data_IF_947120836773
#
_entry.id   IF_947120836773
#
_cell.length_a   1.000
_cell.length_b   1.000
_cell.length_c   1.000
_cell.angle_alpha   90.00
_cell.angle_beta   90.00
_cell.angle_gamma   90.00
#
_symmetry.space_group_name_H-M   'P 1'
#
loop_
_entity.id
_entity.type
_entity.pdbx_description
1 polymer ?
#
# COMPACT_ATOMS: atom_id res chain seq x y z
N UNK A 1 52.33 -12.81 19.84
CA UNK A 1 50.80 -12.62 19.76
C UNK A 1 50.40 -13.16 18.46
N UNK A 2 49.73 -13.42 18.13
CA UNK A 2 49.07 -14.61 16.67
C UNK A 2 49.43 -13.73 15.36
N UNK A 3 50.02 -14.11 14.59
CA UNK A 3 49.93 -14.17 13.24
C UNK A 3 48.99 -14.62 12.00
N UNK A 4 48.13 -14.31 11.90
CA UNK A 4 47.28 -14.68 11.41
C UNK A 4 47.19 -15.39 9.89
N UNK A 5 46.58 -17.01 10.12
CA UNK A 5 46.10 -17.58 8.89
C UNK A 5 45.59 -17.22 7.54
N UNK A 6 46.57 -16.88 6.76
CA UNK A 6 45.77 -17.31 5.26
C UNK A 6 45.29 -18.62 5.06
N UNK A 7 44.17 -18.91 5.37
CA UNK A 7 43.49 -20.18 5.62
C UNK A 7 43.34 -20.44 3.88
N UNK A 8 44.31 -21.17 2.74
CA UNK A 8 43.90 -21.74 1.75
C UNK A 8 42.46 -21.65 1.25
N UNK A 9 42.87 -21.25 -0.09
CA UNK A 9 41.88 -21.51 -1.34
C UNK A 9 42.14 -23.03 -1.34
N UNK A 10 41.25 -24.16 -0.75
CA UNK A 10 41.56 -26.10 -1.37
C UNK A 10 40.51 -25.73 -2.45
N UNK A 11 41.29 -25.37 -3.66
CA UNK A 11 40.58 -25.81 -5.05
C UNK A 11 40.54 -27.35 -4.79
N UNK A 12 39.34 -27.81 -4.63
CA UNK A 12 39.41 -29.08 -4.73
C UNK A 12 38.96 -29.32 -6.30
N UNK A 13 40.64 -29.82 -6.74
CA UNK A 13 40.45 -30.50 -7.83
C UNK A 13 39.18 -31.98 -8.01
N UNK A 14 38.54 -32.29 -8.53
CA UNK A 14 37.89 -33.49 -8.51
C UNK A 14 38.53 -34.52 -9.58
N UNK A 15 39.19 -35.21 -9.08
CA UNK A 15 39.89 -36.03 -10.27
C UNK A 15 39.02 -36.76 -11.22
N UNK A 16 38.41 -36.61 -12.43
CA UNK A 16 37.16 -37.22 -13.17
C UNK A 16 38.22 -38.41 -13.52
N UNK A 17 38.53 -39.58 -13.11
CA UNK A 17 38.67 -40.93 -13.51
C UNK A 17 37.75 -41.26 -14.06
N UNK A 18 37.54 -40.70 -15.89
CA UNK A 18 36.64 -41.86 -16.66
C UNK A 18 37.59 -43.02 -17.06
N UNK A 19 37.60 -44.04 -16.58
CA UNK A 19 38.28 -45.43 -17.32
C UNK A 19 37.09 -45.52 -18.32
N UNK A 20 37.23 -44.98 -19.46
CA UNK A 20 36.68 -45.59 -20.75
C UNK A 20 37.28 -47.11 -21.47
N UNK A 21 36.75 -47.96 -20.74
CA UNK A 21 36.94 -49.50 -21.59
C UNK A 21 36.75 -49.13 -23.17
N UNK A 22 37.85 -49.60 -24.15
CA UNK A 22 38.21 -48.49 -25.36
C UNK A 22 37.19 -50.58 -26.55
N UNK A 23 36.12 -50.04 -26.44
CA UNK A 23 34.77 -50.85 -27.36
C UNK A 23 35.35 -49.93 -29.18
N UNK A 24 36.01 -50.42 -29.90
CA UNK A 24 36.31 -49.89 -31.26
C UNK A 24 34.62 -50.18 -32.43
N UNK A 25 33.74 -49.51 -32.34
CA UNK A 25 32.91 -49.40 -32.97
C UNK A 25 33.27 -47.88 -33.29
N UNK A 26 33.36 -47.86 -34.32
CA UNK A 26 33.36 -46.28 -35.22
C UNK A 26 31.81 -46.69 -35.94
N UNK A 27 30.50 -45.96 -34.65
CA UNK A 27 29.66 -45.88 -35.36
C UNK A 27 29.43 -44.23 -35.20
N UNK A 28 29.17 -43.45 -37.02
CA UNK A 28 29.29 -42.20 -36.44
C UNK A 28 28.59 -41.58 -35.88
N UNK A 29 29.34 -41.04 -34.75
CA UNK A 29 28.43 -40.48 -33.76
C UNK A 29 28.15 -38.72 -34.25
N UNK A 30 26.97 -39.34 -35.28
CA UNK A 30 26.12 -37.66 -35.24
C UNK A 30 25.98 -36.88 -34.02
N UNK A 31 26.22 -36.45 -33.20
CA UNK A 31 26.39 -35.21 -32.94
C UNK A 31 25.13 -34.10 -33.03
N UNK A 32 24.00 -34.59 -33.05
CA UNK A 32 23.06 -33.69 -33.01
C UNK A 32 23.28 -33.03 -31.95
N UNK A 33 23.93 -31.11 -32.05
CA UNK A 33 24.08 -30.42 -31.11
C UNK A 33 22.81 -30.08 -30.61
N UNK A 34 22.63 -30.82 -29.20
CA UNK A 34 20.87 -30.43 -28.43
C UNK A 34 20.65 -29.01 -28.50
N UNK A 35 19.91 -28.64 -29.05
CA UNK A 35 19.31 -27.00 -28.47
C UNK A 35 19.34 -26.68 -27.29
N UNK A 36 20.54 -26.03 -26.44
CA UNK A 36 20.36 -25.92 -25.02
C UNK A 36 19.09 -24.73 -24.90
N UNK A 37 18.68 -24.71 -23.36
CA UNK A 37 17.60 -23.24 -23.27
C UNK A 37 18.14 -22.55 -23.36
N UNK A 38 20.04 -21.88 -23.00
CA UNK A 38 20.48 -20.80 -23.26
C UNK A 38 20.58 -20.39 -24.96
N UNK A 39 20.38 -21.43 -25.52
CA UNK A 39 20.35 -21.19 -27.03
C UNK A 39 19.39 -20.26 -27.62
N UNK A 40 18.47 -20.41 -27.15
CA UNK A 40 17.29 -19.38 -27.47
C UNK A 40 17.67 -17.70 -26.87
N UNK A 41 17.48 -17.13 -28.33
CA UNK A 41 17.90 -15.47 -28.31
C UNK A 41 17.57 -15.12 -27.21
N UNK A 42 15.94 -15.06 -26.79
CA UNK A 42 15.45 -14.46 -24.98
C UNK A 42 15.80 -14.60 -23.82
N UNK A 43 16.45 -16.24 -23.84
CA UNK A 43 16.46 -16.44 -22.61
C UNK A 43 18.26 -16.11 -22.60
N UNK A 44 18.92 -15.82 -24.22
CA UNK A 44 20.39 -15.57 -23.71
C UNK A 44 20.06 -14.15 -23.66
N UNK A 45 19.16 -13.28 -23.87
CA UNK A 45 18.81 -11.42 -23.50
C UNK A 45 18.84 -11.42 -21.81
N UNK A 46 18.05 -12.46 -21.28
CA UNK A 46 17.44 -12.47 -19.88
C UNK A 46 19.15 -12.50 -19.52
N UNK A 47 19.96 -13.49 -19.53
CA UNK A 47 21.22 -13.80 -19.13
C UNK A 47 22.12 -12.48 -19.34
N UNK A 48 22.16 -12.10 -20.40
CA UNK A 48 22.63 -10.53 -20.30
C UNK A 48 22.07 -9.53 -19.55
N UNK A 49 21.29 -9.83 -19.29
CA UNK A 49 20.44 -8.62 -18.60
C UNK A 49 20.57 -8.87 -16.59
N UNK A 50 20.71 -10.19 -16.61
CA UNK A 50 21.16 -10.59 -15.52
C UNK A 50 22.56 -10.23 -14.97
N UNK A 51 23.73 -11.23 -15.88
CA UNK A 51 24.72 -10.90 -15.63
C UNK A 51 25.59 -10.42 -16.92
N UNK A 52 26.42 -8.89 -16.72
CA UNK A 52 26.65 -8.28 -17.33
C UNK A 52 28.19 -8.76 -18.09
N UNK A 53 28.90 -9.62 -16.76
CA UNK A 53 30.31 -10.32 -17.40
C UNK A 53 29.92 -11.52 -17.66
N UNK A 54 30.85 -12.25 -19.21
CA UNK A 54 30.62 -13.07 -20.14
C UNK A 54 31.00 -14.39 -19.47
N UNK A 55 32.17 -14.42 -18.21
CA UNK A 55 32.36 -15.31 -17.11
C UNK A 55 31.82 -16.20 -16.15
N UNK A 56 31.10 -15.09 -15.71
CA UNK A 56 30.10 -15.39 -14.99
C UNK A 56 28.80 -15.69 -15.27
N UNK A 57 28.13 -14.80 -16.03
CA UNK A 57 27.41 -16.00 -17.12
C UNK A 57 27.74 -17.42 -17.53
N UNK A 58 29.02 -17.40 -18.51
CA UNK A 58 28.75 -18.98 -18.50
C UNK A 58 28.98 -19.88 -17.62
N UNK A 59 29.32 -19.46 -16.20
CA UNK A 59 29.80 -20.47 -14.68
C UNK A 59 28.03 -20.36 -13.72
N UNK A 60 26.89 -19.04 -14.01
CA UNK A 60 25.73 -19.37 -13.62
C UNK A 60 24.73 -20.13 -14.35
N UNK A 61 25.29 -19.82 -15.94
CA UNK A 61 24.20 -21.04 -16.96
C UNK A 61 24.49 -22.58 -16.65
N UNK A 62 26.35 -23.03 -16.35
CA UNK A 62 26.59 -24.19 -16.21
C UNK A 62 26.03 -24.68 -14.53
N UNK A 63 26.04 -23.56 -14.01
CA UNK A 63 25.55 -24.33 -12.54
C UNK A 63 23.85 -24.07 -12.40
N UNK A 64 23.04 -23.22 -13.04
CA UNK A 64 21.76 -23.67 -13.39
C UNK A 64 21.02 -25.10 -14.42
N UNK A 65 21.88 -25.08 -15.10
CA UNK A 65 22.00 -26.36 -16.38
C UNK A 65 22.34 -27.64 -15.30
N UNK A 66 22.84 -27.82 -14.37
CA UNK A 66 23.27 -28.95 -13.64
C UNK A 66 22.79 -29.00 -12.49
N UNK A 67 21.14 -28.05 -12.11
CA UNK A 67 20.36 -28.20 -11.09
C UNK A 67 19.67 -29.32 -11.52
N UNK A 68 19.52 -30.87 -10.36
CA UNK A 68 19.38 -31.65 -10.41
C UNK A 68 17.46 -31.31 -10.59
N UNK A 69 16.93 -32.47 -11.60
CA UNK A 69 15.63 -32.75 -12.00
C UNK A 69 14.48 -33.14 -10.91
N UNK A 70 15.55 -33.81 -10.14
CA UNK A 70 14.72 -34.02 -8.62
C UNK A 70 14.54 -32.99 -7.16
N UNK A 71 14.52 -31.70 -8.27
CA UNK A 71 14.16 -30.22 -7.72
C UNK A 71 12.77 -30.13 -8.10
N UNK A 72 11.90 -30.70 -9.26
CA UNK A 72 10.82 -30.56 -9.64
C UNK A 72 9.51 -31.27 -8.47
N UNK A 73 10.33 -32.45 -8.07
CA UNK A 73 9.25 -33.14 -6.57
C UNK A 73 9.47 -31.98 -5.95
N UNK A 74 10.85 -31.40 -5.43
CA UNK A 74 10.95 -30.54 -4.22
C UNK A 74 9.86 -29.17 -4.41
N UNK A 75 9.83 -29.34 -5.44
CA UNK A 75 8.84 -27.88 -5.60
C UNK A 75 7.18 -28.13 -6.04
N UNK A 76 6.83 -29.66 -6.15
CA UNK A 76 5.56 -30.05 -5.86
C UNK A 76 5.44 -30.20 -5.04
N UNK A 77 6.16 -30.80 -3.93
CA UNK A 77 5.34 -31.01 -2.16
C UNK A 77 5.88 -29.24 -1.57
N UNK A 78 6.67 -28.33 -2.26
CA UNK A 78 6.65 -26.75 -1.91
C UNK A 78 5.31 -26.18 -1.95
N UNK A 79 5.00 -26.48 -2.95
CA UNK A 79 3.83 -25.60 -3.92
C UNK A 79 2.50 -26.27 -3.10
N UNK A 80 2.76 -27.87 -2.51
CA UNK A 80 1.40 -28.57 -1.46
C UNK A 80 1.05 -27.50 -0.42
N UNK A 81 2.13 -27.96 0.20
CA UNK A 81 2.50 -26.86 1.61
C UNK A 81 1.80 -25.23 2.01
N UNK A 82 2.75 -24.92 0.15
CA UNK A 82 2.78 -23.74 0.17
C UNK A 82 2.33 -22.85 -1.14
N UNK A 83 0.54 -22.93 -0.98
CA UNK A 83 -0.44 -22.52 -1.90
C UNK A 83 0.07 -21.20 -2.05
N UNK A 84 0.63 -20.78 -3.38
CA UNK A 84 0.91 -19.36 -3.71
C UNK A 84 -0.30 -18.30 -3.56
N UNK A 85 -1.55 -18.51 -3.55
CA UNK A 85 -2.69 -17.98 -2.77
C UNK A 85 -3.15 -17.84 -1.77
N UNK A 86 -2.54 -18.52 -0.51
CA UNK A 86 -2.97 -18.71 0.82
C UNK A 86 -1.90 -17.33 1.36
N UNK A 87 -3.47 -16.69 1.76
CA UNK A 87 -2.65 -15.50 2.89
C UNK A 87 -1.88 -15.48 4.18
N UNK A 88 -0.80 -15.04 4.26
CA UNK A 88 0.33 -15.42 4.84
C UNK A 88 -0.30 -15.53 6.97
N UNK A 89 -1.42 -14.71 6.83
CA UNK A 89 -2.22 -14.96 8.19
C UNK A 89 -2.78 -16.42 8.44
N UNK A 90 -3.20 -17.22 7.67
CA UNK A 90 -3.39 -18.59 8.20
C UNK A 90 -2.27 -19.42 8.52
N UNK A 91 -1.03 -18.96 8.48
CA UNK A 91 0.31 -19.77 8.44
C UNK A 91 0.90 -19.33 9.35
N UNK A 92 1.15 -17.90 9.62
CA UNK A 92 1.87 -16.78 10.81
C UNK A 92 0.42 -17.00 12.15
N UNK A 93 -0.41 -17.41 11.83
CA UNK A 93 -1.12 -17.54 13.49
C UNK A 93 -1.21 -18.74 14.32
N UNK A 94 -0.55 -19.84 13.89
CA UNK A 94 -0.98 -21.13 14.10
C UNK A 94 0.45 -21.45 14.73
N UNK A 95 1.06 -22.05 15.72
CA UNK A 95 2.36 -22.31 16.81
C UNK A 95 1.93 -23.89 16.29
N UNK A 96 2.11 -24.07 14.99
CA UNK A 96 1.96 -25.68 14.93
C UNK A 96 3.43 -26.14 13.66
N UNK A 97 3.47 -27.46 14.05
CA UNK A 97 4.61 -28.25 13.06
C UNK A 97 4.08 -27.69 11.09
N UNK A 98 2.87 -27.45 11.47
CA UNK A 98 2.21 -26.99 9.65
C UNK A 98 3.03 -25.73 9.29
N UNK A 99 2.91 -24.58 10.42
CA UNK A 99 3.36 -23.43 9.84
C UNK A 99 4.90 -24.00 9.81
N UNK A 100 5.64 -24.45 10.81
CA UNK A 100 6.78 -24.48 10.54
C UNK A 100 7.21 -24.85 8.69
N UNK A 101 6.61 -25.85 8.20
CA UNK A 101 6.63 -26.75 6.86
C UNK A 101 6.08 -25.40 6.03
N UNK A 102 5.54 -25.03 6.00
CA UNK A 102 4.90 -23.85 5.15
C UNK A 102 5.58 -22.58 5.06
N UNK A 103 6.27 -22.05 5.94
CA UNK A 103 7.85 -21.01 5.94
C UNK A 103 8.71 -21.99 5.31
N UNK A 104 9.36 -22.61 5.64
CA UNK A 104 10.47 -23.37 5.03
C UNK A 104 10.00 -23.74 3.53
N UNK A 105 8.47 -24.24 2.92
CA UNK A 105 7.73 -24.05 1.45
C UNK A 105 7.81 -23.09 0.46
N UNK A 106 7.70 -21.63 1.59
CA UNK A 106 7.88 -20.77 1.26
C UNK A 106 9.43 -19.92 1.13
N UNK A 107 10.05 -19.98 1.93
CA UNK A 107 11.82 -19.50 1.31
C UNK A 107 11.92 -20.71 0.53
N UNK A 108 11.63 -21.62 0.29
CA UNK A 108 12.35 -22.43 -0.91
C UNK A 108 11.98 -22.53 -2.33
N UNK A 109 10.34 -21.58 -2.13
CA UNK A 109 10.06 -21.06 -3.39
C UNK A 109 10.94 -19.69 -3.09
N UNK A 110 10.40 -18.54 -2.47
CA UNK A 110 11.18 -17.48 -2.74
C UNK A 110 12.28 -17.39 -2.97
N UNK A 111 13.46 -18.43 -2.56
CA UNK A 111 15.00 -18.64 -3.20
C UNK A 111 15.18 -19.31 -4.63
N UNK A 112 13.64 -19.70 -5.26
CA UNK A 112 14.02 -20.59 -6.32
C UNK A 112 13.61 -19.53 -7.53
N UNK A 113 12.56 -18.84 -6.68
CA UNK A 113 11.95 -17.38 -7.73
C UNK A 113 12.97 -16.69 -7.77
N UNK A 114 14.16 -16.04 -7.41
CA UNK A 114 14.71 -15.12 -7.01
C UNK A 114 16.42 -15.59 -7.81
N UNK A 115 16.74 -16.82 -7.16
CA UNK A 115 18.29 -17.76 -7.11
C UNK A 115 18.15 -18.12 -8.10
N UNK A 116 17.21 -19.03 -8.39
CA UNK A 116 17.44 -20.42 -9.22
C UNK A 116 16.24 -19.96 -10.72
N UNK A 117 16.04 -18.97 -10.88
CA UNK A 117 15.06 -18.50 -12.49
C UNK A 117 15.17 -19.00 -13.26
N UNK A 118 16.62 -19.27 -13.60
CA UNK A 118 17.00 -20.04 -15.13
C UNK A 118 16.11 -21.34 -14.84
N UNK A 119 17.05 -22.26 -14.02
CA UNK A 119 16.27 -23.29 -13.90
C UNK A 119 14.55 -23.19 -14.06
N UNK A 120 14.34 -22.42 -13.10
CA UNK A 120 12.64 -22.84 -12.79
C UNK A 120 11.89 -22.25 -14.53
N UNK A 121 12.40 -21.18 -15.31
CA UNK A 121 12.02 -20.92 -16.62
C UNK A 121 12.13 -22.28 -17.75
N UNK A 122 13.30 -22.99 -17.24
CA UNK A 122 13.60 -24.12 -17.68
C UNK A 122 12.59 -25.27 -18.15
N UNK A 123 11.69 -25.25 -16.60
CA UNK A 123 10.86 -26.10 -16.54
C UNK A 123 9.42 -25.42 -16.21
N UNK A 124 9.19 -24.18 -17.00
CA UNK A 124 7.58 -23.75 -16.66
C UNK A 124 7.15 -23.95 -17.21
N UNK A 125 7.06 -25.60 -18.22
CA UNK A 125 5.85 -26.05 -19.34
C UNK A 125 5.71 -27.46 -18.19
N UNK A 126 5.90 -27.46 -17.15
CA UNK A 126 5.38 -28.22 -16.04
C UNK A 126 4.67 -27.80 -15.14
N UNK A 127 4.45 -26.93 -14.95
CA UNK A 127 3.54 -26.01 -14.31
C UNK A 127 2.56 -26.00 -14.45
N UNK A 128 1.17 -25.84 -13.65
CA UNK A 128 -0.10 -25.45 -13.88
C UNK A 128 -0.09 -24.39 -13.11
N UNK A 129 -1.17 -23.71 -13.84
CA UNK A 129 -1.71 -22.15 -13.01
C UNK A 129 -3.33 -22.33 -12.79
N UNK A 130 -3.86 -22.31 -11.84
CA UNK A 130 -5.29 -21.96 -11.79
C UNK A 130 -5.54 -20.41 -11.55
N UNK A 131 -6.44 -20.62 -12.47
CA UNK A 131 -8.07 -19.37 -12.29
C UNK A 131 -7.89 -18.50 -10.95
N UNK A 132 -7.39 -17.26 -10.89
CA UNK A 132 -7.42 -16.21 -9.61
C UNK A 132 -8.01 -15.40 -9.90
N UNK A 133 -9.31 -15.20 -9.43
CA UNK A 133 -9.77 -14.04 -9.07
C UNK A 133 -9.81 -12.84 -8.10
N UNK A 134 -8.83 -13.47 -7.76
CA UNK A 134 -8.92 -12.61 -5.66
C UNK A 134 -7.64 -12.05 -5.71
N UNK A 135 -7.85 -10.77 -4.60
CA UNK A 135 -6.78 -10.28 -3.62
C UNK A 135 -6.08 -10.99 -3.18
N UNK A 136 -4.92 -10.31 -2.62
CA UNK A 136 -4.11 -11.08 -0.99
C UNK A 136 -5.02 -11.54 -0.20
N UNK A 137 -6.19 -11.01 -0.13
CA UNK A 137 -7.49 -11.32 1.11
C UNK A 137 -8.44 -12.96 0.84
N UNK A 138 -8.31 -12.89 -0.46
CA UNK A 138 -9.30 -13.60 -0.71
C UNK A 138 -10.56 -13.39 -0.23
N UNK A 139 -10.93 -12.44 -0.70
CA UNK A 139 -12.40 -12.00 0.37
C UNK A 139 -13.17 -11.98 -0.98
N UNK A 140 -14.79 -13.02 -0.33
CA UNK A 140 -15.27 -12.93 -1.43
C UNK A 140 -16.06 -11.70 -1.98
N UNK A 141 -16.54 -11.73 -3.01
CA UNK A 141 -17.55 -10.86 -3.82
C UNK A 141 -18.46 -10.90 -4.80
N UNK A 142 -18.86 -10.34 -4.72
CA UNK A 142 -20.15 -10.62 -5.71
C UNK A 142 -20.24 -10.95 -7.32
N UNK A 143 -19.23 -11.16 -7.78
CA UNK A 143 -19.29 -11.37 -9.46
C UNK A 143 -18.38 -12.59 -9.38
N UNK A 144 -17.96 -12.92 -7.99
CA UNK A 144 -16.70 -14.16 -8.40
C UNK A 144 -17.34 -15.70 -8.86
N UNK A 145 -18.42 -16.28 -8.49
CA UNK A 145 -18.99 -17.06 -9.26
C UNK A 145 -19.09 -17.33 -10.91
N UNK A 146 -19.72 -15.71 -11.47
CA UNK A 146 -20.18 -15.39 -12.25
C UNK A 146 -18.44 -15.16 -13.56
N UNK A 147 -17.34 -15.25 -13.00
CA UNK A 147 -15.83 -14.64 -13.76
C UNK A 147 -15.54 -16.15 -13.13
N UNK A 148 -15.82 -17.16 -12.60
CA UNK A 148 -15.37 -18.29 -12.60
C UNK A 148 -16.12 -19.50 -13.66
N UNK A 149 -17.42 -18.73 -13.52
CA UNK A 149 -18.48 -19.55 -14.63
C UNK A 149 -17.87 -19.25 -16.09
N UNK A 150 -17.54 -17.85 -16.27
CA UNK A 150 -17.12 -17.47 -17.73
C UNK A 150 -16.12 -18.16 -18.15
N UNK A 151 -14.84 -18.31 -16.85
CA UNK A 151 -13.26 -19.12 -17.60
C UNK A 151 -13.82 -20.09 -17.92
N UNK A 152 -14.37 -20.86 -16.87
CA UNK A 152 -14.81 -22.57 -17.16
C UNK A 152 -15.51 -22.18 -18.74
N UNK A 153 -16.78 -22.15 -19.10
CA UNK A 153 -17.11 -22.17 -20.15
C UNK A 153 -16.35 -21.78 -21.30
N UNK A 154 -15.76 -20.86 -21.45
CA UNK A 154 -14.67 -20.36 -22.79
C UNK A 154 -13.64 -20.83 -22.60
N UNK A 155 -12.79 -21.66 -21.81
CA UNK A 155 -11.60 -22.45 -21.60
C UNK A 155 -11.76 -24.02 -21.62
N UNK A 156 -12.73 -24.23 -20.93
CA UNK A 156 -13.59 -25.06 -20.80
C UNK A 156 -12.74 -26.32 -19.52
N UNK A 157 -11.60 -25.37 -18.79
CA UNK A 157 -11.16 -25.49 -17.58
C UNK A 157 -10.75 -24.44 -16.72
N UNK A 158 -10.36 -24.41 -15.13
CA UNK A 158 -9.93 -23.22 -14.56
C UNK A 158 -8.14 -23.28 -14.66
N UNK A 159 -7.67 -24.66 -15.23
CA UNK A 159 -6.10 -24.78 -15.29
C UNK A 159 -5.51 -24.71 -16.80
N UNK A 160 -4.73 -23.95 -16.55
CA UNK A 160 -3.66 -23.63 -17.89
C UNK A 160 -2.34 -24.42 -17.46
N UNK A 161 -1.33 -24.48 -18.70
CA UNK A 161 -0.19 -24.19 -18.61
C UNK A 161 0.52 -23.83 -19.53
N UNK A 162 2.17 -23.37 -19.59
CA UNK A 162 2.78 -22.94 -20.88
C UNK A 162 3.02 -24.09 -21.33
N UNK A 163 2.97 -24.23 -22.85
CA UNK A 163 3.24 -25.57 -23.74
C UNK A 163 4.95 -25.80 -23.72
N UNK A 164 5.37 -24.48 -24.65
CA UNK A 164 6.63 -23.79 -25.48
C UNK A 164 7.33 -23.20 -23.79
N UNK A 165 8.31 -24.30 -23.23
CA UNK A 165 8.96 -23.48 -22.17
C UNK A 165 10.20 -22.20 -23.10
N UNK A 166 10.22 -22.12 -24.44
CA UNK A 166 11.13 -21.00 -24.49
C UNK A 166 9.72 -20.13 -25.04
N UNK A 167 10.66 -18.43 -24.71
CA UNK A 167 9.80 -17.45 -24.15
C UNK A 167 9.65 -16.97 -25.89
N UNK A 168 8.84 -16.72 -27.09
CA UNK A 168 8.92 -16.47 -27.84
C UNK A 168 9.26 -14.89 -27.98
N UNK A 169 8.72 -14.14 -27.15
CA UNK A 169 9.16 -12.40 -27.36
C UNK A 169 9.66 -12.12 -25.76
N UNK A 170 10.17 -10.66 -25.97
CA UNK A 170 10.54 -10.72 -24.50
C UNK A 170 10.31 -8.91 -24.66
N UNK A 171 9.65 -8.50 -23.69
CA UNK A 171 9.56 -6.64 -23.14
C UNK A 171 9.94 -6.19 -22.04
N UNK A 172 10.53 -5.01 -22.21
CA UNK A 172 11.53 -4.76 -21.14
C UNK A 172 11.13 -3.39 -20.84
N UNK A 173 10.21 -2.35 -19.79
CA UNK A 173 10.00 -1.48 -19.04
C UNK A 173 11.23 -1.23 -18.06
N UNK A 174 11.18 0.51 -18.04
CA UNK A 174 11.44 0.52 -17.06
C UNK A 174 10.14 1.13 -16.31
N UNK A 175 10.76 0.89 -14.68
CA UNK A 175 9.28 1.11 -13.69
C UNK A 175 9.73 2.50 -13.21
N UNK A 176 8.63 3.29 -13.13
CA UNK A 176 9.12 4.65 -12.97
C UNK A 176 8.95 4.80 -11.48
N UNK A 177 9.84 5.62 -10.55
CA UNK A 177 10.08 5.91 -9.24
C UNK A 177 9.61 6.58 -8.40
N UNK A 178 8.61 6.14 -7.60
CA UNK A 178 8.18 7.01 -6.52
C UNK A 178 9.11 7.50 -5.54
N UNK A 179 9.13 8.87 -5.48
CA UNK A 179 10.43 9.29 -4.99
C UNK A 179 9.80 9.41 -4.04
N UNK A 180 10.70 9.12 -2.81
CA UNK A 180 10.44 8.83 -1.13
C UNK A 180 10.00 7.23 -0.97
N UNK A 181 9.51 6.52 -1.84
CA UNK A 181 9.57 4.87 -1.25
C UNK A 181 10.25 4.40 -2.19
N UNK A 182 11.25 4.47 -3.01
CA UNK A 182 12.44 4.24 -3.34
C UNK A 182 13.43 3.11 -2.64
N UNK A 183 13.81 1.67 -2.94
CA UNK A 183 14.66 1.47 -2.41
C UNK A 183 15.55 0.29 -3.11
N UNK A 184 15.09 0.08 -4.59
CA UNK A 184 16.11 -0.45 -5.35
C UNK A 184 16.23 0.42 -6.25
N UNK A 185 17.83 0.28 -7.04
CA UNK A 185 17.97 0.90 -8.17
C UNK A 185 17.31 0.45 -9.96
N UNK A 186 17.46 0.77 -10.54
CA UNK A 186 17.48 0.14 -11.98
C UNK A 186 16.50 -0.07 -12.15
N UNK A 187 14.95 -0.59 -11.61
CA UNK A 187 13.71 -1.27 -11.90
C UNK A 187 13.70 -1.22 -13.13
N UNK A 188 13.23 -2.66 -13.57
CA UNK A 188 12.65 -3.11 -14.70
C UNK A 188 11.55 -3.59 -14.97
N UNK A 189 10.38 -3.77 -15.08
CA UNK A 189 9.20 -5.11 -15.27
C UNK A 189 9.94 -5.67 -16.88
N UNK A 190 10.15 -6.91 -16.42
CA UNK A 190 10.22 -7.73 -18.05
C UNK A 190 9.14 -8.92 -18.41
N UNK A 191 8.67 -8.78 -19.64
CA UNK A 191 7.49 -9.58 -19.61
C UNK A 191 7.95 -10.62 -20.69
N UNK A 192 7.72 -11.87 -20.51
CA UNK A 192 8.17 -13.48 -21.20
C UNK A 192 6.67 -14.09 -21.86
N UNK A 193 6.46 -13.79 -23.05
CA UNK A 193 5.84 -14.31 -23.57
C UNK A 193 5.47 -15.35 -24.13
N UNK A 194 4.98 -16.48 -23.88
CA UNK A 194 4.64 -17.70 -24.04
C UNK A 194 3.39 -18.19 -24.97
N UNK A 195 3.23 -19.09 -25.78
CA UNK A 195 2.15 -19.52 -25.95
C UNK A 195 1.27 -18.42 -26.97
N UNK A 196 1.88 -17.37 -27.53
CA UNK A 196 1.67 -15.88 -28.45
C UNK A 196 0.90 -15.00 -26.77
N UNK A 197 0.19 -15.33 -25.93
CA UNK A 197 -0.72 -14.87 -25.77
C UNK A 197 -0.43 -15.17 -23.87
N UNK A 198 0.12 -15.97 -23.59
CA UNK A 198 0.18 -16.18 -22.34
C UNK A 198 1.62 -14.89 -21.30
N UNK A 199 1.49 -14.82 -20.65
CA UNK A 199 3.00 -13.67 -19.99
C UNK A 199 3.18 -13.84 -18.75
N UNK A 200 4.89 -14.11 -18.59
CA UNK A 200 5.05 -13.86 -17.36
C UNK A 200 6.18 -12.92 -16.61
N UNK A 201 6.07 -12.34 -15.80
CA UNK A 201 6.61 -10.75 -15.07
C UNK A 201 8.13 -11.76 -14.92
N UNK A 202 9.15 -10.97 -14.87
CA UNK A 202 9.90 -10.64 -13.71
C UNK A 202 10.45 -9.37 -13.15
N UNK A 203 10.65 -9.15 -12.41
CA UNK A 203 11.04 -7.61 -11.68
C UNK A 203 12.74 -7.84 -11.77
N UNK A 204 13.47 -7.07 -12.47
CA UNK A 204 14.67 -6.51 -12.20
C UNK A 204 15.39 -5.71 -11.58
N UNK A 205 15.85 -5.71 -10.12
CA UNK A 205 16.27 -4.24 -9.62
C UNK A 205 17.94 -4.67 -9.18
N UNK A 206 18.24 -3.58 -8.72
CA UNK A 206 20.07 -3.44 -8.23
C UNK A 206 19.78 -3.01 -6.66
N UNK A 207 20.42 -3.95 -6.09
CA UNK A 207 21.02 -3.62 -4.72
C UNK A 207 22.34 -3.87 -4.74
N UNK A 208 22.94 -2.74 -3.77
CA UNK A 208 24.39 -2.83 -3.34
C UNK A 208 25.12 -3.07 -5.11
N UNK A 209 24.79 -2.15 -5.97
CA UNK A 209 25.48 -3.41 -7.59
C UNK A 209 25.68 -4.20 -7.83
N UNK A 210 24.53 -5.33 -7.04
CA UNK A 210 24.30 -6.15 -7.81
C UNK A 210 22.83 -6.55 -8.08
N UNK A 211 22.94 -7.04 -9.10
CA UNK A 211 21.51 -7.51 -10.31
C UNK A 211 20.22 -8.10 -9.27
N UNK A 212 19.13 -8.39 -9.35
CA UNK A 212 18.90 -9.19 -9.00
C UNK A 212 17.62 -9.47 -9.60
N UNK A 213 16.82 -10.51 -10.42
CA UNK A 213 15.93 -11.23 -10.61
C UNK A 213 14.85 -11.79 -9.66
N UNK A 214 13.51 -11.60 -9.76
CA UNK A 214 12.44 -11.97 -9.09
C UNK A 214 10.66 -12.54 -10.48
N UNK A 215 11.39 -13.66 -10.58
CA UNK A 215 9.87 -13.72 -10.88
C UNK A 215 8.69 -14.15 -10.41
N UNK A 216 7.49 -13.27 -11.51
CA UNK A 216 6.29 -13.42 -10.50
C UNK A 216 5.56 -14.77 -10.41
N UNK A 217 4.63 -15.60 -9.66
CA UNK A 217 3.80 -16.46 -9.71
C UNK A 217 2.40 -16.60 -10.35
N UNK A 218 2.33 -15.30 -11.57
CA UNK A 218 1.07 -14.79 -12.15
C UNK A 218 1.51 -15.31 -13.44
N UNK A 219 0.80 -15.93 -13.78
CA UNK A 219 0.78 -15.78 -15.71
C UNK A 219 -0.75 -15.44 -15.85
N UNK A 220 -0.44 -14.40 -16.55
CA UNK A 220 -1.38 -13.40 -17.56
C UNK A 220 -1.76 -14.02 -18.54
N UNK A 221 -2.95 -14.20 -18.98
CA UNK A 221 -3.38 -14.88 -20.61
C UNK A 221 -3.82 -14.04 -21.58
N UNK A 222 -4.05 -13.53 -22.89
CA UNK A 222 -4.50 -11.91 -23.08
C UNK A 222 -5.31 -12.48 -24.04
N UNK A 223 -6.42 -11.91 -23.89
CA UNK A 223 -7.62 -12.40 -25.22
C UNK A 223 -7.27 -11.59 -26.41
N UNK A 224 -6.94 -10.90 -26.80
CA UNK A 224 -6.17 -10.45 -27.54
C UNK A 224 -4.50 -9.61 -27.51
N UNK A 225 -4.08 -10.82 -28.33
CA UNK A 225 -2.18 -10.85 -28.39
C UNK A 225 -1.70 -9.70 -29.23
N UNK A 226 -2.66 -8.97 -30.22
CA UNK A 226 -1.91 -8.14 -31.69
C UNK A 226 -0.95 -6.73 -30.76
N UNK A 227 -1.28 -6.58 -29.71
CA UNK A 227 -0.96 -5.33 -28.98
C UNK A 227 -0.13 -5.69 -27.76
N UNK A 228 0.01 -6.63 -27.60
CA UNK A 228 0.23 -7.24 -26.42
C UNK A 228 1.76 -6.03 -25.23
N UNK A 229 2.76 -5.25 -26.22
CA UNK A 229 3.56 -4.44 -25.54
C UNK A 229 2.92 -3.45 -25.00
N UNK A 230 2.11 -2.20 -25.97
CA UNK A 230 1.40 -1.35 -25.40
C UNK A 230 0.22 -1.48 -24.30
N UNK A 231 -0.38 -2.90 -24.14
CA UNK A 231 -1.16 -3.70 -23.16
C UNK A 231 -0.46 -3.34 -21.77
N UNK A 232 0.66 -4.23 -22.06
CA UNK A 232 1.72 -4.86 -20.59
C UNK A 232 2.68 -3.00 -20.17
N UNK A 233 2.67 -2.32 -21.25
CA UNK A 233 3.03 -0.56 -20.51
C UNK A 233 1.74 -0.50 -20.09
N UNK A 234 1.10 -0.24 -20.58
CA UNK A 234 -0.98 0.14 -19.94
C UNK A 234 -0.90 -0.07 -18.47
N UNK A 235 -0.80 -1.68 -18.17
CA UNK A 235 -0.59 -1.93 -16.43
C UNK A 235 0.67 -1.62 -15.74
N UNK A 236 1.89 -1.54 -15.93
CA UNK A 236 3.10 -0.78 -15.46
C UNK A 236 2.44 0.78 -15.10
N UNK A 237 2.04 1.36 -16.30
CA UNK A 237 1.72 2.95 -15.97
C UNK A 237 0.53 3.03 -14.72
N UNK A 238 -0.30 2.21 -15.13
CA UNK A 238 -1.27 2.35 -14.05
C UNK A 238 -1.21 1.85 -12.48
N UNK A 239 -0.04 0.65 -12.43
CA UNK A 239 0.34 0.01 -10.97
C UNK A 239 1.05 1.39 -10.38
N UNK A 240 1.83 1.93 -11.41
CA UNK A 240 2.31 2.83 -10.49
C UNK A 240 1.97 4.65 -10.26
N UNK A 241 0.59 4.63 -11.37
CA UNK A 241 -0.17 6.05 -10.71
C UNK A 241 -0.82 5.86 -9.42
N UNK A 242 -1.52 4.10 -9.13
CA UNK A 242 -2.45 3.92 -8.31
C UNK A 242 -1.38 4.20 -7.02
N UNK A 243 -0.58 3.50 -7.13
CA UNK A 243 0.76 3.98 -5.83
C UNK A 243 1.31 4.77 -5.25
N UNK A 244 1.47 5.73 -6.50
CA UNK A 244 1.38 7.31 -6.29
C UNK A 244 0.05 7.85 -5.40
N UNK A 245 -1.51 7.65 -5.79
CA UNK A 245 -2.19 7.89 -5.65
C UNK A 245 -2.37 7.86 -4.09
N UNK A 246 -2.07 6.05 -3.63
CA UNK A 246 -2.11 5.77 -2.50
C UNK A 246 -1.42 6.48 -1.78
N UNK A 247 0.02 6.90 -2.27
CA UNK A 247 1.04 7.59 -1.08
C UNK A 247 0.61 8.83 -0.58
N UNK A 248 -0.34 10.17 -1.53
CA UNK A 248 -0.64 11.10 -1.64
C UNK A 248 -1.69 10.85 -0.89
N UNK A 249 -2.54 10.12 -0.97
CA UNK A 249 -4.31 9.67 -0.19
C UNK A 249 -3.45 9.46 1.37
N UNK A 250 -2.77 8.70 1.55
CA UNK A 250 -2.24 8.92 3.17
C UNK A 250 -1.38 9.89 3.52
N UNK A 251 -0.69 10.64 2.80
CA UNK A 251 -0.53 11.72 3.14
C UNK A 251 -1.11 13.21 3.53
N UNK A 252 -2.32 13.16 2.85
CA UNK A 252 -3.66 14.36 3.39
C UNK A 252 -4.39 13.57 4.04
N UNK A 253 -4.80 12.34 4.33
CA UNK A 253 -5.21 11.64 6.25
C UNK A 253 -4.23 11.93 7.21
N UNK A 254 -2.88 12.07 7.20
CA UNK A 254 -1.47 12.11 8.06
C UNK A 254 -1.95 13.63 8.73
N UNK A 255 -1.74 14.60 7.12
CA UNK A 255 -2.36 16.42 7.83
C UNK A 255 -3.55 16.21 8.05
N UNK A 256 -4.06 15.86 7.80
CA UNK A 256 -6.20 16.09 8.45
C UNK A 256 -6.42 15.95 9.69
N UNK A 257 -5.32 14.63 10.24
CA UNK A 257 -5.85 14.05 11.57
C UNK A 257 -4.57 14.90 12.71
N UNK A 258 -3.40 15.70 12.22
CA UNK A 258 -2.65 16.70 12.68
C UNK A 258 -3.78 17.95 12.99
N UNK A 259 -4.33 18.49 11.99
CA UNK A 259 -5.02 19.58 12.48
C UNK A 259 -6.50 19.13 13.46
N UNK A 260 -6.74 18.43 12.90
CA UNK A 260 -7.70 17.42 13.81
C UNK A 260 -7.46 17.24 15.65
N UNK A 261 -5.96 17.21 15.66
CA UNK A 261 -5.79 17.00 16.93
C UNK A 261 -5.33 18.01 17.53
N UNK A 262 -4.93 19.21 17.09
CA UNK A 262 -4.48 20.53 17.35
C UNK A 262 -5.29 21.46 17.99
N UNK A 263 -6.35 21.04 17.06
CA UNK A 263 -8.09 21.99 17.75
C UNK A 263 -8.10 21.61 18.59
N UNK A 264 -8.77 19.82 18.87
CA UNK A 264 -8.90 19.73 20.31
C UNK A 264 -8.58 20.15 21.03
N UNK A 265 -6.91 19.84 21.80
CA UNK A 265 -6.33 20.26 22.88
C UNK A 265 -6.11 21.70 22.91
N UNK A 266 -6.81 22.49 21.98
CA UNK A 266 -6.44 24.15 22.22
C UNK A 266 -7.99 24.57 22.84
N UNK A 267 -9.03 23.88 22.56
CA UNK A 267 -10.08 24.10 22.83
C UNK A 267 -10.46 23.75 24.01
N UNK A 268 -9.69 22.85 24.42
CA UNK A 268 -10.07 22.28 26.01
C UNK A 268 -9.52 23.79 27.22
N UNK A 269 -8.21 23.98 26.94
CA UNK A 269 -7.64 24.91 28.10
C UNK A 269 -8.36 26.13 28.16
N UNK A 270 -9.26 26.89 26.67
CA UNK A 270 -9.79 27.76 26.51
C UNK A 270 -10.90 27.35 27.32
N UNK A 271 -12.03 26.87 26.63
CA UNK A 271 -12.95 26.72 27.59
C UNK A 271 -13.03 26.37 29.08
N UNK A 272 -12.42 26.09 29.38
CA UNK A 272 -11.81 26.10 31.26
C UNK A 272 -11.59 27.48 31.74
N UNK A 273 -10.91 28.27 30.91
CA UNK A 273 -10.43 29.46 31.58
C UNK A 273 -11.84 30.50 30.97
N UNK A 274 -12.69 30.31 29.95
CA UNK A 274 -13.87 30.97 29.54
C UNK A 274 -15.17 31.02 30.42
N UNK A 275 -15.01 30.21 31.45
CA UNK A 275 -16.22 28.98 31.81
C UNK A 275 -16.15 29.90 33.24
N UNK A 276 -14.73 29.90 33.97
CA UNK A 276 -14.69 31.06 35.16
C UNK A 276 -15.24 32.46 34.44
N UNK A 277 -14.66 33.08 33.57
CA UNK A 277 -14.99 34.63 33.07
C UNK A 277 -16.39 34.47 33.19
N UNK A 278 -17.35 33.44 32.18
CA UNK A 278 -18.54 33.41 31.89
C UNK A 278 -19.55 33.44 33.38
N UNK A 279 -19.20 32.84 34.10
CA UNK A 279 -19.22 32.40 35.58
C UNK A 279 -19.26 33.61 36.51
N UNK A 280 -18.30 33.96 36.65
CA UNK A 280 -17.98 35.41 37.50
C UNK A 280 -18.61 37.09 36.77
N UNK A 281 -18.80 36.40 35.38
CA UNK A 281 -19.95 37.71 34.65
C UNK A 281 -21.12 37.66 34.93
N UNK A 282 -22.06 36.22 35.00
CA UNK A 282 -22.94 35.79 35.28
C UNK A 282 -23.35 36.41 37.46
N UNK A 283 -22.06 35.86 37.75
CA UNK A 283 -22.61 36.47 39.34
C UNK A 283 -22.34 37.69 39.40
N UNK A 284 -21.77 38.66 38.94
CA UNK A 284 -21.66 40.14 38.94
C UNK A 284 -22.90 40.93 38.56
N UNK A 285 -23.79 40.26 37.46
CA UNK A 285 -24.80 40.55 36.78
C UNK A 285 -25.89 40.05 38.35
N UNK A 286 -25.92 39.39 38.60
CA UNK A 286 -26.64 38.52 39.59
C UNK A 286 -26.46 39.37 40.93
N UNK A 287 -25.61 39.60 41.27
CA UNK A 287 -25.26 40.74 42.55
C UNK A 287 -26.08 42.33 42.03
N UNK A 288 -26.18 42.96 40.92
CA UNK A 288 -26.87 43.59 40.83
C UNK A 288 -28.57 43.85 40.77
N UNK A 289 -28.62 42.66 39.90
CA UNK A 289 -30.16 42.25 39.84
C UNK A 289 -30.92 41.73 41.40
N UNK A 290 -30.34 41.17 42.14
CA UNK A 290 -31.11 39.92 43.19
C UNK A 290 -31.39 41.30 44.28
N UNK A 291 -30.93 42.22 44.35
CA UNK A 291 -30.86 43.31 45.24
C UNK A 291 -32.65 43.60 44.82
N UNK A 292 -32.99 43.73 43.66
CA UNK A 292 -34.04 44.07 43.34
C UNK A 292 -35.06 42.89 43.11
N UNK A 293 -35.50 41.80 42.50
CA UNK A 293 -36.13 41.08 42.67
C UNK A 293 -35.25 40.23 42.03
N UNK A 294 -35.16 38.33 42.59
CA UNK A 294 -34.98 37.12 42.14
C UNK A 294 -35.39 36.54 41.29
N UNK A 295 -36.72 36.70 40.78
CA UNK A 295 -37.40 35.85 39.94
C UNK A 295 -37.00 36.96 38.64
N UNK A 296 -37.10 38.12 38.54
CA UNK A 296 -36.36 38.74 37.45
C UNK A 296 -34.63 38.17 36.64
N UNK A 297 -33.96 38.07 37.77
CA UNK A 297 -32.65 37.39 37.47
C UNK A 297 -32.42 36.04 36.75
N UNK A 298 -33.22 35.17 36.87
CA UNK A 298 -33.64 34.67 36.12
C UNK A 298 -33.98 34.29 34.80
N UNK A 299 -34.72 35.31 34.64
CA UNK A 299 -35.03 35.47 33.13
C UNK A 299 -34.01 36.19 32.34
N UNK A 300 -33.55 36.77 33.02
CA UNK A 300 -31.98 37.73 32.44
C UNK A 300 -30.87 36.92 32.73
N UNK A 301 -30.73 35.92 33.15
CA UNK A 301 -29.29 34.65 33.36
C UNK A 301 -29.60 33.94 31.39
N UNK A 302 -30.50 33.49 31.51
CA UNK A 302 -30.70 33.05 30.45
C UNK A 302 -30.21 34.14 29.01
N UNK A 303 -30.72 35.00 28.89
CA UNK A 303 -30.36 36.14 28.04
C UNK A 303 -28.87 36.38 27.75
N UNK A 304 -28.07 36.39 28.90
CA UNK A 304 -27.05 36.66 29.23
C UNK A 304 -25.97 35.40 29.22
N UNK A 305 -26.27 33.99 28.95
CA UNK A 305 -25.85 32.92 28.88
C UNK A 305 -26.14 32.62 27.23
N UNK A 306 -26.78 33.04 26.67
CA UNK A 306 -26.62 32.59 24.93
C UNK A 306 -25.55 33.24 24.42
N UNK A 307 -25.08 34.92 24.47
CA UNK A 307 -24.11 34.84 23.24
C UNK A 307 -22.49 34.48 24.24
N UNK A 308 -22.48 33.56 25.45
CA UNK A 308 -21.99 33.22 26.27
C UNK A 308 -21.13 31.99 25.50
N UNK A 309 -22.44 30.98 25.27
CA UNK A 309 -22.31 29.77 24.79
C UNK A 309 -22.04 29.48 23.64
N UNK A 310 -22.35 30.84 22.70
CA UNK A 310 -22.12 30.99 21.02
C UNK A 310 -20.27 31.77 20.69
N UNK A 311 -20.03 32.18 21.97
CA UNK A 311 -18.72 32.93 21.88
C UNK A 311 -17.50 32.02 21.00
N UNK A 312 -17.37 31.01 21.59
CA UNK A 312 -16.32 29.96 20.59
C UNK A 312 -16.62 29.32 19.46
N UNK A 313 -18.07 28.94 19.69
CA UNK A 313 -18.54 28.37 18.01
C UNK A 313 -18.88 29.28 16.90
N UNK A 314 -18.71 30.53 17.26
CA UNK A 314 -18.22 31.47 16.21
C UNK A 314 -17.30 32.61 16.15
N UNK A 315 -16.15 31.75 17.01
CA UNK A 315 -14.92 32.57 16.84
C UNK A 315 -13.94 32.66 15.95
N UNK A 316 -13.77 33.39 14.88
CA UNK A 316 -12.95 34.18 14.22
C UNK A 316 -11.94 34.67 13.91
N UNK A 317 -11.75 35.62 14.60
CA UNK A 317 -10.56 36.44 15.29
C UNK A 317 -11.26 37.46 16.54
N UNK A 318 -9.84 37.27 17.21
CA UNK A 318 -10.56 37.66 18.65
C UNK A 318 -10.89 39.21 19.02
N UNK A 319 -10.75 40.28 18.20
CA UNK A 319 -11.22 41.42 18.09
C UNK A 319 -12.86 41.85 17.74
N UNK A 320 -13.15 40.77 16.55
CA UNK A 320 -14.27 40.43 16.20
C UNK A 320 -15.30 39.76 16.85
N UNK A 321 -15.14 38.38 17.19
CA UNK A 321 -15.47 37.55 18.09
C UNK A 321 -15.96 38.44 19.62
N UNK A 322 -14.94 39.33 20.28
CA UNK A 322 -14.90 40.66 21.48
C UNK A 322 -16.22 40.82 21.42
N UNK A 323 -16.07 42.05 20.32
CA UNK A 323 -17.00 43.37 20.33
C UNK A 323 -18.00 42.48 19.61
N UNK A 324 -18.37 41.56 19.16
CA UNK A 324 -19.96 40.72 18.81
C UNK A 324 -20.50 40.53 20.12
N UNK A 325 -19.44 39.72 20.77
CA UNK A 325 -20.28 39.21 21.97
C UNK A 325 -20.86 40.71 23.38
N UNK A 326 -19.89 41.64 22.95
CA UNK A 326 -20.07 43.44 23.97
C UNK A 326 -21.63 43.35 23.14
N UNK A 327 -21.23 43.71 21.74
CA UNK A 327 -22.47 44.20 21.54
C UNK A 327 -23.88 43.52 21.71
N UNK A 328 -23.85 42.21 21.94
CA UNK A 328 -25.15 41.01 21.96
C UNK A 328 -25.40 41.32 23.53
N UNK A 329 -24.26 41.07 24.35
CA UNK A 329 -24.52 41.63 25.97
C UNK A 329 -24.99 42.99 26.07
N UNK A 330 -24.77 44.18 25.32
CA UNK A 330 -25.74 45.28 25.37
C UNK A 330 -27.02 45.21 25.37
N UNK A 331 -27.41 44.83 23.99
CA UNK A 331 -28.43 44.89 23.45
C UNK A 331 -29.78 43.82 24.59
N UNK A 332 -29.28 42.60 24.80
CA UNK A 332 -29.99 42.10 25.73
C UNK A 332 -29.83 43.09 27.35
N UNK A 333 -29.07 43.28 27.57
CA UNK A 333 -29.61 44.36 28.92
C UNK A 333 -30.25 45.57 28.80
N UNK A 334 -30.05 46.18 27.25
CA UNK A 334 -31.49 47.02 27.13
C UNK A 334 -32.51 46.42 26.93
N UNK A 335 -32.94 45.14 26.32
CA UNK A 335 -34.37 44.84 26.25
C UNK A 335 -34.93 44.50 27.64
N UNK A 336 -33.88 43.60 28.54
CA UNK A 336 -34.49 43.36 29.46
C UNK A 336 -34.97 44.47 30.60
N UNK A 337 -34.26 45.78 30.59
CA UNK A 337 -34.52 47.11 31.31
C UNK A 337 -35.66 47.47 30.55
N UNK A 338 -35.81 47.41 29.48
CA UNK A 338 -37.25 48.13 29.22
C UNK A 338 -38.51 47.08 29.27
N UNK A 339 -38.33 45.86 28.93
CA UNK A 339 -39.52 45.17 29.24
C UNK A 339 -39.89 45.30 30.84
N UNK A 340 -38.73 45.61 31.69
CA UNK A 340 -39.23 45.56 33.28
C UNK A 340 -39.24 46.85 33.86
N UNK A 341 -38.85 47.74 33.09
CA UNK A 341 -39.68 49.51 33.01
C UNK A 341 -40.76 49.89 34.78
N UNK A 342 -41.45 49.26 34.59
CA UNK A 342 -42.32 49.09 35.84
C UNK A 342 -42.04 48.47 37.01
N UNK A 343 -41.16 47.68 36.91
CA UNK A 343 -40.51 47.03 38.30
C UNK A 343 -39.20 47.42 38.48
N UNK A 344 -38.08 48.30 37.60
CA UNK A 344 -36.90 48.59 37.65
C UNK A 344 -36.88 50.04 37.86
N UNK A 345 -37.35 50.64 39.22
CA UNK A 345 -37.70 52.10 39.57
C UNK A 345 -36.21 53.03 39.30
N UNK A 346 -35.04 51.86 39.04
CA UNK A 346 -33.42 53.07 39.41
C UNK A 346 -32.60 52.28 37.98
N UNK A 347 -33.84 52.06 36.99
CA UNK A 347 -33.18 51.61 35.88
C UNK A 347 -32.20 52.35 35.09
N UNK A 348 -31.76 54.01 35.46
CA UNK A 348 -30.60 54.39 34.32
C UNK A 348 -29.12 54.15 35.68
N UNK A 349 -29.42 54.00 36.38
CA UNK A 349 -27.92 53.31 37.95
C UNK A 349 -27.68 52.11 37.36
N UNK A 350 -28.55 51.01 37.53
CA UNK A 350 -28.45 49.31 36.85
C UNK A 350 -28.11 49.32 35.78
N UNK A 351 -28.63 50.27 34.42
CA UNK A 351 -27.99 50.11 33.03
C UNK A 351 -26.31 50.27 32.98
N UNK A 352 -25.86 51.39 34.18
CA UNK A 352 -24.50 51.67 34.07
C UNK A 352 -23.52 51.06 34.61
N UNK A 353 -24.03 50.23 35.49
CA UNK A 353 -23.83 48.86 36.71
C UNK A 353 -23.18 47.88 35.86
N UNK A 354 -24.21 47.14 34.97
CA UNK A 354 -23.96 46.11 34.32
C UNK A 354 -23.28 46.32 32.69
N UNK A 355 -23.27 48.01 32.21
CA UNK A 355 -22.39 48.40 31.31
C UNK A 355 -20.98 48.16 31.62
N UNK A 356 -20.71 49.17 32.66
CA UNK A 356 -19.48 48.64 33.52
C UNK A 356 -18.94 47.44 33.72
N UNK A 357 -19.90 46.39 34.05
CA UNK A 357 -19.55 44.82 34.06
C UNK A 357 -19.17 43.93 32.79
N UNK A 358 -20.30 44.35 31.58
CA UNK A 358 -19.50 43.92 30.07
C UNK A 358 -18.33 44.68 29.76
N UNK A 359 -18.22 46.03 29.75
CA UNK A 359 -16.49 46.68 29.37
C UNK A 359 -15.36 45.71 29.92
N UNK A 360 -15.66 45.56 31.82
CA UNK A 360 -14.46 45.22 32.05
C UNK A 360 -14.09 43.49 31.80
N UNK A 361 -15.23 42.66 31.57
CA UNK A 361 -15.36 41.71 30.97
C UNK A 361 -14.78 41.16 29.59
N UNK A 362 -15.06 42.45 28.80
CA UNK A 362 -14.58 42.66 27.42
C UNK A 362 -13.01 43.07 27.59
N UNK A 363 -12.55 43.68 28.22
CA UNK A 363 -10.98 43.55 28.58
C UNK A 363 -10.26 42.70 29.11
N UNK A 364 -11.25 42.08 29.89
CA UNK A 364 -10.11 41.00 30.14
C UNK A 364 -9.99 39.45 28.84
N UNK A 365 -11.19 39.77 28.04
CA UNK A 365 -11.71 38.87 26.94
C UNK A 365 -10.23 39.14 26.04
N UNK A 366 -9.86 40.56 26.12
CA UNK A 366 -8.98 41.08 25.38
C UNK A 366 -7.81 40.82 25.78
N UNK A 367 -7.87 40.46 26.99
CA UNK A 367 -6.27 40.44 28.05
C UNK A 367 -6.12 38.86 27.52
N UNK A 368 -6.90 37.78 27.08
CA UNK A 368 -6.29 36.21 26.98
C UNK A 368 -5.86 36.31 25.90
N UNK A 369 -5.04 35.44 25.96
CA UNK A 369 -4.30 34.81 24.24
C UNK A 369 -4.98 33.79 23.48
N UNK A 370 -5.79 34.37 22.89
CA UNK A 370 -6.74 32.81 22.06
C UNK A 370 -5.76 32.32 21.19
N UNK A 371 -5.52 31.06 20.73
CA UNK A 371 -4.81 30.34 20.13
C UNK A 371 -5.01 30.87 18.51
N UNK A 372 -3.77 31.43 18.36
CA UNK A 372 -3.92 31.90 16.97
C UNK A 372 -4.24 30.49 15.74
N UNK A 373 -5.30 30.87 15.11
CA UNK A 373 -6.15 30.15 13.73
C UNK A 373 -5.29 30.39 12.73
N UNK A 374 -4.33 30.62 13.15
CA UNK A 374 -3.14 31.12 11.94
C UNK A 374 -2.88 29.79 11.23
N UNK A 375 -3.00 29.22 10.70
CA UNK A 375 -2.86 28.19 10.16
C UNK A 375 -1.50 28.22 10.03
N UNK A 376 -0.73 26.15 10.13
CA UNK A 376 0.55 26.63 10.04
C UNK A 376 1.12 26.78 8.16
N UNK A 377 1.80 27.56 8.11
CA UNK A 377 2.39 27.68 6.96
C UNK A 377 4.14 27.82 6.99
N UNK A 378 4.25 26.93 8.06
CA UNK A 378 5.79 26.65 8.10
C UNK A 378 6.22 25.33 8.32
N UNK A 379 5.54 24.11 8.34
CA UNK A 379 5.85 23.07 8.82
C UNK A 379 5.33 21.57 7.88
N UNK A 380 5.03 22.49 6.66
CA UNK A 380 5.39 21.18 5.83
C UNK A 380 6.16 20.17 5.47
N UNK A 381 7.12 20.61 4.87
CA UNK A 381 8.12 20.13 4.97
C UNK A 381 8.74 18.67 5.65
N UNK A 382 8.53 19.35 7.20
CA UNK A 382 8.80 18.61 8.23
C UNK A 382 7.25 17.61 8.28
N UNK A 383 6.30 17.77 8.34
CA UNK A 383 5.13 16.98 8.62
C UNK A 383 4.99 15.93 7.49
N UNK A 384 5.93 16.28 6.37
CA UNK A 384 5.77 15.38 5.23
C UNK A 384 7.11 14.22 5.47
N UNK A 385 8.28 14.77 6.45
CA UNK A 385 9.58 14.08 6.46
C UNK A 385 8.82 13.17 7.73
N UNK A 386 8.32 13.77 8.41
CA UNK A 386 8.22 12.59 9.73
C UNK A 386 6.75 11.65 9.15
N UNK A 387 5.53 11.91 8.44
CA UNK A 387 4.95 10.71 7.69
C UNK A 387 5.43 10.12 6.77
N UNK A 388 7.06 10.22 6.03
CA UNK A 388 7.41 9.48 4.75
C UNK A 388 8.50 8.21 6.12
N UNK A 389 8.68 8.62 7.25
CA UNK A 389 9.68 7.81 8.33
C UNK A 389 8.49 6.79 8.53
N UNK A 390 7.23 7.09 9.06
CA UNK A 390 6.63 6.06 9.45
C UNK A 390 5.76 5.03 8.08
N UNK A 391 5.45 5.79 7.09
CA UNK A 391 5.02 4.97 6.25
C UNK A 391 5.89 4.83 5.08
N UNK A 392 7.30 4.53 5.08
CA UNK A 392 8.51 3.90 4.14
C UNK A 392 8.46 2.48 4.71
N UNK A 393 8.23 2.28 6.09
CA UNK A 393 8.81 1.00 6.98
C UNK A 393 7.55 -0.05 6.49
N UNK A 394 6.78 0.47 6.06
CA UNK A 394 5.54 -0.44 5.64
C UNK A 394 5.03 -0.64 4.35
N UNK A 395 5.78 0.82 3.12
CA UNK A 395 5.38 0.50 1.79
C UNK A 395 6.12 1.10 0.87
N UNK A 396 7.61 1.05 1.46
CA UNK A 396 8.88 1.12 0.21
C UNK A 396 9.04 -0.18 -0.84
N UNK A 397 9.35 0.15 -2.08
CA UNK A 397 9.45 -0.92 -2.91
C UNK A 397 10.18 -2.68 -2.36
N UNK A 398 11.13 -2.68 -1.19
CA UNK A 398 11.15 -4.16 -0.53
C UNK A 398 9.71 -4.70 -0.13
N UNK A 399 9.22 -3.72 0.24
CA UNK A 399 7.93 -4.05 1.04
C UNK A 399 6.94 -4.47 -0.51
N UNK A 400 7.14 -3.45 -1.17
CA UNK A 400 5.77 -3.33 -2.36
C UNK A 400 6.04 -4.93 -2.74
N UNK A 401 7.05 -5.41 -3.27
CA UNK A 401 7.26 -6.44 -4.34
C UNK A 401 7.68 -7.91 -3.75
N UNK A 402 7.66 -7.61 -2.03
CA UNK A 402 7.57 -8.75 -1.36
C UNK A 402 6.75 -9.83 -1.35
N UNK A 403 6.91 -11.14 -1.89
CA UNK A 403 6.44 -11.84 -1.98
C UNK A 403 5.40 -12.34 -1.27
N UNK A 404 4.37 -12.40 -1.35
CA UNK A 404 3.06 -12.05 -0.63
C UNK A 404 3.29 -11.12 -0.01
N UNK A 405 3.80 -10.06 0.57
CA UNK A 405 3.68 -8.99 1.45
C UNK A 405 1.82 -8.49 1.18
N UNK A 406 2.01 -8.73 2.72
CA UNK A 406 0.25 -8.27 2.65
C UNK A 406 -0.38 -6.67 2.43
N UNK A 407 -1.29 -6.68 1.21
CA UNK A 407 -1.78 -5.92 0.26
C UNK A 407 -0.85 -4.74 -0.17
N UNK A 408 0.04 -4.69 -1.17
CA UNK A 408 1.11 -4.29 -1.58
C UNK A 408 1.09 -4.58 -3.61
N UNK A 409 1.84 -5.30 -3.89
CA UNK A 409 1.68 -5.56 -5.40
C UNK A 409 0.01 -6.22 -6.03
N UNK A 410 0.25 -7.16 -5.51
CA UNK A 410 -1.01 -8.09 -5.58
C UNK A 410 -2.84 -7.29 -5.49
N UNK A 411 -2.55 -6.12 -4.75
CA UNK A 411 -3.92 -5.28 -4.43
C UNK A 411 -4.35 -4.82 -5.63
N UNK A 412 -2.83 -3.87 -5.56
CA UNK A 412 -2.85 -2.71 -6.82
C UNK A 412 -3.20 -3.61 -8.36
N UNK A 413 -2.47 -4.64 -8.14
CA UNK A 413 -2.73 -5.48 -9.32
C UNK A 413 -3.82 -5.60 -10.28
N UNK A 414 -4.19 -6.30 -9.17
CA UNK A 414 -5.64 -6.59 -9.31
C UNK A 414 -7.19 -5.72 -9.50
N UNK A 415 -7.08 -4.56 -9.10
CA UNK A 415 -7.59 -2.95 -8.97
C UNK A 415 -7.22 -2.65 -10.60
N UNK A 416 -6.17 -2.85 -11.10
CA UNK A 416 -5.83 -2.35 -12.49
C UNK A 416 -6.18 -3.38 -13.55
N UNK A 417 -6.27 -4.76 -13.00
CA UNK A 417 -6.67 -5.52 -14.13
C UNK A 417 -8.88 -5.46 -14.22
N UNK A 418 -8.57 -5.33 -12.85
CA UNK A 418 -10.26 -4.96 -13.11
C UNK A 418 -11.03 -3.71 -13.65
N UNK A 419 -9.74 -3.07 -13.90
CA UNK A 419 -10.09 -1.62 -14.88
C UNK A 419 -10.36 -2.13 -15.97
N UNK A 420 -9.28 -2.80 -16.61
CA UNK A 420 -8.95 -2.98 -17.93
C UNK A 420 -10.09 -4.33 -18.15
N UNK A 421 -10.49 -5.16 -17.25
CA UNK A 421 -11.56 -5.66 -17.44
C UNK A 421 -13.08 -5.17 -17.32
N UNK A 422 -13.07 -3.85 -17.06
CA UNK A 422 -14.48 -3.44 -16.96
C UNK A 422 -15.30 -4.07 -15.48
N UNK A 423 -14.26 -4.81 -14.44
CA UNK A 423 -14.83 -5.44 -13.46
C UNK A 423 -15.33 -4.44 -12.14
N UNK A 424 -16.72 -4.23 -11.72
CA UNK A 424 -16.49 -3.63 -10.52
C UNK A 424 -17.14 -4.91 -9.42
N UNK A 425 -16.06 -5.42 -8.82
CA UNK A 425 -16.64 -6.12 -7.40
C UNK A 425 -18.00 -6.10 -7.04
N UNK A 426 -18.10 -4.94 -6.73
CA UNK A 426 -18.87 -4.43 -5.85
C UNK A 426 -20.77 -4.20 -6.55
N UNK A 427 -20.87 -4.33 -7.63
CA UNK A 427 -22.33 -4.64 -8.29
C UNK A 427 -22.60 -6.08 -8.59
N UNK A 428 -23.93 -6.28 -8.75
CA UNK A 428 -24.49 -7.77 -9.06
C UNK A 428 -24.37 -7.46 -10.66
N UNK A 429 -24.76 -8.98 -11.07
CA UNK A 429 -24.09 -8.57 -12.73
C UNK A 429 -25.29 -8.47 -13.67
N UNK A 430 -24.99 -6.76 -14.19
CA UNK A 430 -25.62 -6.68 -15.07
C UNK A 430 -25.21 -6.55 -16.59
N UNK A 431 -24.39 -7.04 -16.52
CA UNK A 431 -23.46 -6.75 -18.07
C UNK A 431 -22.51 -8.21 -18.32
N UNK A 432 -22.53 -8.50 -19.78
CA UNK A 432 -22.10 -9.63 -20.43
C UNK A 432 -20.59 -9.72 -19.81
N UNK A 433 -20.23 -10.35 -19.31
CA UNK A 433 -18.34 -10.74 -19.22
C UNK A 433 -17.68 -10.44 -19.98
N UNK A 434 -16.81 -10.01 -20.36
CA UNK A 434 -15.67 -10.54 -21.58
C UNK A 434 -14.17 -10.07 -20.82
N UNK A 435 -13.49 -10.65 -20.27
CA UNK A 435 -12.06 -10.55 -19.82
C UNK A 435 -10.98 -10.38 -20.74
N UNK A 436 -10.52 -9.22 -21.13
CA UNK A 436 -9.19 -9.01 -22.28
C UNK A 436 -8.42 -9.42 -21.87
N UNK A 437 -7.82 -9.32 -20.06
CA UNK A 437 -6.92 -9.94 -19.52
C UNK A 437 -7.10 -11.15 -18.21
N UNK A 438 -6.87 -12.39 -18.06
CA UNK A 438 -7.64 -13.76 -17.36
C UNK A 438 -5.62 -13.67 -16.70
N UNK A 439 -5.96 -13.26 -15.17
CA UNK A 439 -5.00 -13.89 -14.42
C UNK A 439 -5.22 -15.47 -13.66
N UNK A 440 -4.30 -16.17 -14.15
CA UNK A 440 -3.52 -17.50 -13.81
C UNK A 440 -2.45 -17.11 -12.37
N UNK A 441 -2.77 -18.05 -11.47
CA UNK A 441 -1.58 -18.15 -10.25
C UNK A 441 -0.77 -19.60 -9.68
N UNK A 442 0.56 -19.83 -10.17
CA UNK A 442 0.80 -21.08 -9.92
C UNK A 442 0.58 -21.48 -9.08
N UNK A 443 0.22 -22.89 -9.64
CA UNK A 443 -0.66 -24.48 -8.51
C UNK A 443 0.26 -25.53 -7.78
N UNK A 444 0.47 -25.75 -8.95
CA UNK A 444 1.19 -27.62 -9.07
C UNK A 444 2.19 -27.56 -10.28
N UNK A 445 2.75 -28.58 -9.51
CA UNK A 445 3.48 -29.42 -10.98
C UNK A 445 3.08 -30.76 -11.30
N UNK A 446 2.95 -31.27 -12.95
CA UNK A 446 2.43 -32.52 -12.58
C UNK A 446 3.89 -33.11 -13.59
N UNK A 447 4.39 -34.45 -12.95
CA UNK A 447 5.33 -35.35 -13.80
C UNK A 447 4.27 -35.46 -14.99
N UNK A 448 5.00 -35.30 -16.26
CA UNK A 448 4.79 -35.89 -17.54
C UNK A 448 4.37 -37.72 -17.49
N UNK A 449 3.38 -38.10 -17.94
CA UNK A 449 3.30 -39.39 -17.79
C UNK A 449 4.15 -39.93 -19.16
#
# INVERSE_FOLDING_TARGET
MKKWLLSSLVVFLIPTTSCSIKNNNKEKIINKQEFKFYDNKNINQLLDLYIKDQQQKQLYTLKQENISDAKVSDLKFVLTFYTVFNSNRSIESVTTHYQQVALKAKKTLQNTLTNDWYWLLKHINQFDFNFNPFDDRYKHFKLEQNLIDYVYKTHNNLLTKINDKYPSEIFVFNINDIEDLDSFKNKQAIYLVYDKSKVLKILKYEINDKTYFQIFTDLLWFKDYKNLKEQLEQIENKIFEKRNDKLNEALKEYIEELEDSEDEEANDQINDKLQDIWDRFIENCQNIISSINGNLMRQFERSLRMPNNTFLRTFTNKDESVNKWKDEQLKNINHFLEKNSNTIMNSEKIKKELVETVNKISEELNSIDFPNTNKNENNEGKIKKDFLEKYKLKNDDLAFYKLHAKRQYTDIFIEVLDEINNIKRNEESKNNIDLKVIRYSMRNIYEEK
#
